data_IF_560675738300
#
_entry.id   IF_560675738300
#
_cell.length_a   1.000
_cell.length_b   1.000
_cell.length_c   1.000
_cell.angle_alpha   90.00
_cell.angle_beta   90.00
_cell.angle_gamma   90.00
#
_symmetry.space_group_name_H-M   'P 1'
#
loop_
_entity.id
_entity.type
_entity.pdbx_description
1 polymer ?
#
# COMPACT_ATOMS: atom_id res chain seq x y z
N UNK A 1 -29.32 -71.68 -24.87
CA UNK A 1 -29.83 -71.36 -23.57
C UNK A 1 -31.43 -71.46 -23.09
N UNK A 2 -31.82 -72.34 -22.79
CA UNK A 2 -33.26 -72.56 -22.92
C UNK A 2 -34.10 -71.74 -21.52
N UNK A 3 -35.30 -71.40 -21.99
CA UNK A 3 -36.48 -70.33 -21.68
C UNK A 3 -36.04 -69.90 -19.43
N UNK A 4 -35.62 -71.18 -18.85
CA UNK A 4 -35.62 -71.11 -17.44
C UNK A 4 -34.46 -70.92 -17.61
N UNK A 5 -33.00 -70.81 -17.66
CA UNK A 5 -31.62 -70.68 -17.68
C UNK A 5 -31.97 -68.94 -17.86
N UNK A 6 -32.63 -68.48 -18.46
CA UNK A 6 -32.86 -66.73 -18.85
C UNK A 6 -33.23 -66.27 -18.13
N UNK A 7 -34.46 -66.68 -17.95
CA UNK A 7 -35.00 -66.67 -16.65
C UNK A 7 -33.97 -66.48 -15.30
N UNK A 8 -33.47 -67.67 -14.63
CA UNK A 8 -32.72 -67.34 -13.59
C UNK A 8 -31.69 -66.57 -14.03
N UNK A 9 -30.82 -66.44 -15.04
CA UNK A 9 -29.98 -65.01 -15.44
C UNK A 9 -30.61 -63.79 -14.83
N UNK A 10 -31.58 -63.20 -15.36
CA UNK A 10 -32.62 -62.61 -15.70
C UNK A 10 -32.63 -61.99 -14.10
N UNK A 11 -33.16 -62.96 -13.17
CA UNK A 11 -33.35 -62.89 -11.28
C UNK A 11 -32.12 -62.59 -10.95
N UNK A 12 -30.90 -63.08 -11.47
CA UNK A 12 -29.74 -62.48 -11.08
C UNK A 12 -28.46 -60.86 -11.02
N UNK A 13 -29.25 -60.72 -12.44
CA UNK A 13 -28.99 -59.70 -13.42
C UNK A 13 -30.03 -57.91 -12.28
N UNK A 14 -31.58 -58.45 -12.00
CA UNK A 14 -32.25 -57.58 -11.34
C UNK A 14 -31.68 -57.51 -10.08
N UNK A 15 -31.49 -58.66 -9.05
CA UNK A 15 -30.71 -58.77 -7.34
C UNK A 15 -29.25 -57.78 -7.77
N UNK A 16 -27.97 -58.11 -8.50
CA UNK A 16 -27.11 -57.73 -8.75
C UNK A 16 -27.12 -56.31 -8.53
N UNK A 17 -28.18 -55.48 -9.21
CA UNK A 17 -28.75 -54.18 -9.91
C UNK A 17 -29.29 -53.25 -8.28
N UNK A 18 -30.01 -54.32 -7.78
CA UNK A 18 -30.67 -54.12 -6.57
C UNK A 18 -29.22 -53.59 -5.14
N UNK A 19 -28.30 -54.41 -5.40
CA UNK A 19 -26.96 -54.25 -4.87
C UNK A 19 -26.18 -52.51 -5.02
N UNK A 20 -26.97 -52.24 -6.27
CA UNK A 20 -25.98 -50.91 -6.30
C UNK A 20 -24.57 -50.89 -7.37
N UNK A 21 -24.87 -52.55 -7.70
CA UNK A 21 -24.01 -52.87 -9.12
C UNK A 21 -23.91 -52.15 -10.33
N UNK A 22 -22.86 -51.66 -11.08
CA UNK A 22 -22.90 -50.72 -11.97
C UNK A 22 -23.54 -51.54 -13.70
N UNK A 23 -23.71 -51.13 -14.58
CA UNK A 23 -24.36 -51.85 -15.73
C UNK A 23 -23.40 -52.19 -16.27
N UNK A 24 -22.22 -51.60 -16.08
CA UNK A 24 -20.88 -52.28 -16.65
C UNK A 24 -20.23 -53.46 -16.23
N UNK A 25 -20.35 -53.44 -15.52
CA UNK A 25 -19.38 -54.14 -13.96
C UNK A 25 -20.72 -55.18 -14.46
N UNK A 26 -22.48 -55.47 -14.39
CA UNK A 26 -23.01 -56.56 -14.68
C UNK A 26 -22.69 -57.20 -15.49
N UNK A 27 -22.89 -55.90 -16.95
CA UNK A 27 -22.65 -56.76 -18.01
C UNK A 27 -21.44 -57.65 -18.50
N UNK A 28 -20.16 -57.22 -17.42
CA UNK A 28 -19.06 -58.15 -17.54
C UNK A 28 -19.36 -59.75 -16.84
N UNK A 29 -19.88 -59.27 -16.02
CA UNK A 29 -20.12 -60.69 -15.45
C UNK A 29 -21.01 -61.54 -16.35
N UNK A 30 -21.72 -61.24 -16.47
CA UNK A 30 -23.28 -62.26 -17.69
C UNK A 30 -22.66 -61.84 -19.42
N UNK A 31 -21.51 -61.43 -19.58
CA UNK A 31 -20.74 -61.40 -20.72
C UNK A 31 -21.75 -60.65 -22.08
N UNK A 32 -22.42 -59.85 -21.46
CA UNK A 32 -23.67 -58.89 -22.16
C UNK A 32 -23.29 -57.71 -22.36
N UNK A 33 -24.23 -56.57 -23.42
CA UNK A 33 -23.56 -55.55 -23.02
C UNK A 33 -24.55 -54.80 -21.63
N UNK A 34 -23.72 -53.12 -21.48
CA UNK A 34 -24.54 -52.87 -20.48
C UNK A 34 -26.08 -51.89 -20.91
N UNK A 35 -26.20 -52.35 -22.67
CA UNK A 35 -27.53 -51.52 -23.09
C UNK A 35 -28.06 -52.92 -23.23
N UNK A 36 -28.15 -54.68 -23.18
CA UNK A 36 -28.53 -55.07 -22.96
C UNK A 36 -29.21 -55.51 -21.55
N UNK A 37 -28.57 -54.93 -20.69
CA UNK A 37 -28.43 -55.32 -19.12
C UNK A 37 -29.62 -54.42 -18.86
N UNK A 38 -29.83 -53.20 -19.40
CA UNK A 38 -30.67 -51.74 -19.34
C UNK A 38 -31.96 -52.81 -19.88
N UNK A 39 -31.99 -53.36 -20.87
CA UNK A 39 -33.50 -53.63 -21.45
C UNK A 39 -33.66 -54.84 -20.68
N UNK A 40 -33.18 -55.91 -20.06
CA UNK A 40 -33.40 -56.86 -19.13
C UNK A 40 -33.91 -56.46 -17.55
N UNK A 41 -32.78 -55.02 -17.34
CA UNK A 41 -33.80 -54.48 -15.92
C UNK A 41 -35.30 -53.93 -16.20
N UNK A 42 -35.20 -52.91 -17.47
CA UNK A 42 -36.80 -52.71 -17.51
C UNK A 42 -38.14 -53.45 -18.02
N UNK A 43 -37.54 -55.20 -18.68
CA UNK A 43 -38.62 -55.60 -18.55
C UNK A 43 -39.06 -56.61 -17.14
N UNK A 44 -37.80 -56.38 -16.39
CA UNK A 44 -38.01 -57.93 -15.41
C UNK A 44 -37.59 -56.89 -13.73
N UNK A 45 -37.81 -55.39 -14.06
CA UNK A 45 -38.08 -54.85 -12.57
C UNK A 45 -38.91 -54.27 -12.66
N UNK A 46 -40.36 -54.10 -11.53
CA UNK A 46 -40.76 -53.36 -10.87
C UNK A 46 -40.38 -51.73 -10.67
N UNK A 47 -39.50 -51.94 -10.37
CA UNK A 47 -39.12 -50.21 -9.71
C UNK A 47 -37.95 -49.62 -10.68
N UNK A 48 -38.01 -50.05 -11.83
CA UNK A 48 -36.51 -49.74 -12.81
C UNK A 48 -36.09 -48.32 -13.07
N UNK A 49 -37.59 -47.67 -12.83
CA UNK A 49 -37.04 -45.75 -12.86
C UNK A 49 -36.56 -45.79 -11.58
N UNK A 50 -36.48 -46.07 -10.51
CA UNK A 50 -35.98 -45.67 -9.21
C UNK A 50 -35.01 -46.62 -9.12
N UNK A 51 -34.05 -48.01 -9.35
CA UNK A 51 -33.08 -48.49 -9.86
C UNK A 51 -32.59 -47.39 -10.18
N UNK A 52 -32.73 -46.80 -11.36
CA UNK A 52 -32.00 -46.25 -12.63
C UNK A 52 -31.27 -45.07 -11.95
N UNK A 53 -32.13 -44.28 -11.11
CA UNK A 53 -31.96 -43.05 -10.26
C UNK A 53 -30.90 -43.35 -9.63
N UNK A 54 -30.69 -44.19 -9.07
CA UNK A 54 -29.88 -44.50 -7.77
C UNK A 54 -28.19 -45.12 -8.58
N UNK A 55 -28.75 -46.12 -9.69
CA UNK A 55 -27.47 -46.85 -10.34
C UNK A 55 -26.97 -45.10 -11.20
N UNK A 56 -27.46 -44.17 -11.28
CA UNK A 56 -27.12 -42.64 -11.82
C UNK A 56 -26.24 -41.89 -11.12
N UNK A 57 -26.17 -42.23 -9.72
CA UNK A 57 -26.09 -41.42 -8.32
C UNK A 57 -24.34 -42.29 -8.22
N UNK A 58 -24.73 -42.75 -8.44
CA UNK A 58 -23.33 -44.43 -8.05
C UNK A 58 -22.23 -43.90 -9.01
N UNK A 59 -23.08 -44.18 -10.27
CA UNK A 59 -21.98 -43.72 -11.32
C UNK A 59 -21.13 -42.09 -11.06
N UNK A 60 -22.15 -41.57 -10.99
CA UNK A 60 -21.57 -39.62 -10.75
C UNK A 60 -20.39 -40.02 -9.53
N UNK A 61 -20.44 -40.80 -8.41
CA UNK A 61 -19.82 -40.89 -7.32
C UNK A 61 -19.05 -41.49 -8.03
N UNK A 62 -18.75 -43.06 -8.25
CA UNK A 62 -18.03 -43.23 -8.98
C UNK A 62 -16.81 -42.86 -9.78
N UNK A 63 -17.44 -41.77 -10.58
CA UNK A 63 -17.07 -40.87 -11.60
C UNK A 63 -16.44 -40.11 -10.59
N UNK A 64 -16.64 -39.38 -9.56
CA UNK A 64 -16.61 -38.08 -9.05
C UNK A 64 -14.40 -38.46 -8.21
N UNK A 65 -14.57 -39.94 -7.68
CA UNK A 65 -14.18 -40.49 -6.91
C UNK A 65 -12.31 -40.69 -7.76
N UNK A 66 -13.09 -41.00 -8.90
CA UNK A 66 -11.84 -41.72 -9.88
C UNK A 66 -11.50 -40.02 -9.72
N UNK A 67 -11.72 -38.90 -10.28
CA UNK A 67 -11.62 -37.71 -10.22
C UNK A 67 -10.72 -36.91 -9.36
N UNK A 68 -11.10 -37.62 -8.68
CA UNK A 68 -9.99 -37.15 -6.82
C UNK A 68 -8.87 -37.69 -6.71
N UNK A 69 -8.77 -38.85 -7.01
CA UNK A 69 -7.76 -39.68 -7.32
C UNK A 69 -6.42 -39.12 -8.02
N UNK A 70 -6.89 -39.01 -9.46
CA UNK A 70 -5.80 -38.61 -10.54
C UNK A 70 -5.64 -37.16 -10.21
N UNK A 71 -6.22 -36.48 -9.71
CA UNK A 71 -5.91 -34.55 -9.08
C UNK A 71 -5.22 -35.29 -7.83
N UNK A 72 -4.98 -35.87 -7.21
CA UNK A 72 -4.27 -35.97 -6.21
C UNK A 72 -2.89 -36.73 -6.92
N UNK A 73 -3.03 -37.63 -7.91
CA UNK A 73 -1.63 -37.98 -8.32
C UNK A 73 -0.88 -37.38 -8.70
N UNK A 74 -1.33 -36.01 -9.99
CA UNK A 74 -0.62 -34.95 -10.74
C UNK A 74 -0.35 -33.78 -8.76
N UNK A 75 -0.98 -33.69 -7.92
CA UNK A 75 -0.65 -32.95 -6.97
C UNK A 75 0.40 -33.24 -6.71
N UNK A 76 0.60 -34.49 -5.93
CA UNK A 76 1.62 -35.13 -5.48
C UNK A 76 3.04 -35.09 -6.23
N UNK A 77 2.64 -35.33 -7.81
CA UNK A 77 3.69 -35.32 -8.42
C UNK A 77 4.72 -33.54 -8.80
N UNK A 78 3.67 -32.91 -8.96
CA UNK A 78 3.62 -31.56 -9.30
C UNK A 78 4.11 -30.63 -8.37
N UNK A 79 3.54 -31.24 -6.90
CA UNK A 79 3.90 -30.40 -5.43
C UNK A 79 2.91 -29.10 -5.60
N UNK A 80 1.62 -29.11 -6.45
CA UNK A 80 0.88 -27.82 -6.57
C UNK A 80 -0.43 -28.66 -6.91
N UNK A 81 -1.47 -27.17 -6.55
CA UNK A 81 -2.76 -27.54 -7.34
C UNK A 81 -2.87 -27.31 -8.69
N UNK A 82 -3.35 -28.01 -9.24
CA UNK A 82 -3.70 -27.94 -11.17
C UNK A 82 -4.84 -27.05 -10.95
N UNK A 83 -4.51 -26.03 -12.24
CA UNK A 83 -5.21 -24.85 -12.64
C UNK A 83 -6.46 -25.49 -13.65
N UNK A 84 -7.50 -24.78 -14.00
CA UNK A 84 -9.08 -25.37 -14.15
C UNK A 84 -8.45 -25.74 -15.95
N UNK A 85 -7.82 -25.33 -16.54
CA UNK A 85 -7.62 -25.39 -17.71
C UNK A 85 -6.61 -26.95 -17.59
N UNK A 86 -5.76 -27.43 -16.64
CA UNK A 86 -5.02 -28.55 -17.00
C UNK A 86 -6.68 -29.40 -16.61
N UNK A 87 -7.20 -29.33 -15.58
CA UNK A 87 -8.43 -30.01 -15.36
C UNK A 87 -9.37 -30.65 -15.92
N UNK A 88 -9.55 -29.71 -17.12
CA UNK A 88 -10.53 -30.31 -18.10
C UNK A 88 -9.60 -31.16 -18.82
N UNK A 89 -8.83 -30.93 -19.13
CA UNK A 89 -7.85 -31.55 -20.17
C UNK A 89 -7.34 -33.18 -19.77
N UNK A 90 -7.15 -33.08 -18.42
CA UNK A 90 -7.08 -34.20 -17.81
C UNK A 90 -8.18 -35.43 -17.30
N UNK A 91 -9.21 -34.59 -16.71
CA UNK A 91 -10.57 -35.25 -16.54
C UNK A 91 -11.43 -35.40 -17.58
N UNK A 92 -11.06 -35.02 -19.07
CA UNK A 92 -11.76 -34.99 -19.76
C UNK A 92 -13.27 -34.67 -19.92
N UNK A 93 -13.57 -33.47 -18.93
CA UNK A 93 -15.03 -33.21 -18.29
C UNK A 93 -15.00 -31.56 -18.22
N UNK A 94 -16.10 -31.32 -18.85
CA UNK A 94 -16.85 -29.76 -18.55
C UNK A 94 -17.80 -29.52 -17.06
N UNK A 95 -17.67 -30.30 -16.64
CA UNK A 95 -18.57 -30.41 -15.54
C UNK A 95 -18.14 -29.41 -14.32
N UNK A 96 -18.24 -28.25 -14.35
CA UNK A 96 -17.55 -27.47 -12.89
C UNK A 96 -18.30 -27.50 -12.04
N UNK A 97 -18.53 -28.39 -11.39
CA UNK A 97 -19.37 -28.93 -10.20
C UNK A 97 -18.27 -30.18 -9.60
N UNK A 98 -17.69 -30.77 -10.43
CA UNK A 98 -16.59 -31.82 -10.81
C UNK A 98 -15.25 -31.06 -10.16
N UNK A 99 -15.27 -29.99 -11.44
CA UNK A 99 -14.02 -29.26 -11.47
C UNK A 99 -13.46 -28.75 -10.19
N UNK A 100 -14.83 -27.88 -9.45
CA UNK A 100 -13.96 -27.42 -8.08
C UNK A 100 -14.41 -28.29 -6.70
N UNK A 101 -15.18 -29.69 -7.04
CA UNK A 101 -14.65 -30.27 -6.19
C UNK A 101 -13.21 -31.17 -5.86
N UNK A 102 -12.75 -31.34 -7.57
CA UNK A 102 -11.76 -31.70 -7.13
C UNK A 102 -10.66 -30.88 -7.52
N UNK A 103 -10.66 -29.51 -7.03
CA UNK A 103 -9.89 -28.20 -6.41
C UNK A 103 -9.99 -27.96 -4.98
N UNK A 104 -11.10 -27.92 -4.71
CA UNK A 104 -11.12 -27.78 -3.47
C UNK A 104 -10.80 -29.14 -2.61
N UNK A 105 -10.83 -30.64 -3.22
CA UNK A 105 -10.08 -31.29 -2.29
C UNK A 105 -8.26 -31.51 -2.22
N UNK A 106 -7.66 -31.00 -3.54
CA UNK A 106 -6.69 -31.04 -3.50
C UNK A 106 -6.23 -29.95 -2.63
N UNK A 107 -6.43 -28.69 -2.37
CA UNK A 107 -6.43 -27.64 -1.46
C UNK A 107 -6.48 -27.85 -0.08
N UNK A 108 -7.73 -28.91 0.33
CA UNK A 108 -7.88 -29.57 1.65
C UNK A 108 -6.58 -29.93 1.88
N UNK A 109 -5.84 -31.08 1.19
CA UNK A 109 -4.66 -32.15 1.60
C UNK A 109 -3.57 -31.01 1.66
N UNK A 110 -3.69 -29.35 1.24
CA UNK A 110 -2.86 -28.24 2.01
C UNK A 110 -1.44 -28.42 0.91
N UNK A 111 -2.26 -28.88 -0.66
CA UNK A 111 -1.48 -28.51 -1.93
C UNK A 111 -1.65 -26.76 -2.39
N UNK A 112 -0.73 -26.00 -2.90
CA UNK A 112 -1.60 -24.56 -2.78
C UNK A 112 -1.07 -24.32 -4.50
N UNK A 113 -1.98 -23.45 -5.26
CA UNK A 113 -1.95 -22.87 -6.62
C UNK A 113 -0.42 -22.22 -7.02
N UNK A 114 0.39 -22.69 -7.88
CA UNK A 114 1.43 -21.91 -8.08
C UNK A 114 1.13 -20.35 -8.35
N UNK A 115 1.96 -19.31 -8.00
CA UNK A 115 1.85 -18.10 -8.32
C UNK A 115 2.54 -17.66 -9.68
N UNK A 116 1.97 -17.18 -10.44
CA UNK A 116 2.63 -16.61 -11.72
C UNK A 116 3.71 -16.41 -11.85
N UNK A 117 4.25 -15.65 -11.20
CA UNK A 117 5.26 -15.27 -10.90
C UNK A 117 6.50 -16.43 -9.84
N UNK A 118 7.48 -16.37 -10.14
CA UNK A 118 8.63 -16.88 -9.10
C UNK A 118 9.32 -15.80 -7.89
N UNK A 119 9.36 -15.80 -6.79
CA UNK A 119 10.66 -14.82 -5.76
C UNK A 119 11.74 -14.02 -7.80
N UNK A 120 11.99 -15.50 -7.73
CA UNK A 120 13.89 -15.38 -8.00
C UNK A 120 13.37 -14.13 -9.41
N UNK A 121 12.34 -15.01 -10.35
CA UNK A 121 11.86 -13.89 -11.95
C UNK A 121 11.67 -12.32 -10.81
N UNK A 122 10.98 -12.03 -9.91
CA UNK A 122 10.70 -10.66 -9.63
C UNK A 122 12.01 -9.97 -9.27
N UNK A 123 12.58 -10.68 -8.62
CA UNK A 123 14.41 -9.94 -7.86
C UNK A 123 14.92 -9.64 -9.56
N UNK A 124 14.98 -10.81 -10.30
CA UNK A 124 15.46 -10.39 -11.94
C UNK A 124 15.11 -9.62 -11.92
N UNK A 125 13.69 -9.29 -12.37
CA UNK A 125 13.10 -8.06 -13.37
C UNK A 125 13.73 -6.81 -12.67
N UNK A 126 13.40 -6.61 -11.22
CA UNK A 126 13.94 -6.02 -10.81
C UNK A 126 15.98 -5.32 -10.76
N UNK A 127 16.40 -6.10 -10.79
CA UNK A 127 18.05 -6.44 -11.01
C UNK A 127 17.82 -5.51 -12.75
N UNK A 128 17.40 -6.53 -13.67
CA UNK A 128 17.28 -5.73 -15.21
C UNK A 128 17.10 -4.21 -15.16
N UNK A 129 15.66 -4.03 -14.36
CA UNK A 129 15.25 -2.73 -14.53
C UNK A 129 16.31 -1.61 -13.57
N UNK A 130 17.06 -1.87 -13.07
CA UNK A 130 17.99 -1.21 -12.34
C UNK A 130 19.24 -1.17 -13.08
N UNK A 131 19.39 -1.84 -14.03
CA UNK A 131 20.73 -1.77 -15.00
C UNK A 131 20.07 -0.91 -15.95
N UNK A 132 18.84 -0.91 -16.56
CA UNK A 132 17.95 -0.19 -17.55
C UNK A 132 18.57 1.45 -17.13
N UNK A 133 17.89 1.58 -15.97
CA UNK A 133 17.63 3.04 -15.07
C UNK A 133 18.71 3.98 -15.04
N UNK A 134 19.97 2.81 -14.41
CA UNK A 134 20.93 3.62 -13.79
C UNK A 134 20.79 3.88 -12.30
N UNK A 135 19.28 3.26 -11.78
CA UNK A 135 18.95 3.30 -10.34
C UNK A 135 17.58 2.53 -9.85
N UNK A 136 17.51 2.53 -8.20
CA UNK A 136 16.82 1.46 -8.01
C UNK A 136 15.44 1.96 -8.47
N UNK A 137 14.47 0.28 -9.28
CA UNK A 137 13.39 1.33 -9.96
C UNK A 137 12.58 1.10 -8.71
N UNK A 138 11.48 2.23 -9.15
CA UNK A 138 10.19 2.48 -7.79
C UNK A 138 9.04 2.23 -8.67
N UNK A 139 7.90 2.27 -7.43
CA UNK A 139 6.64 1.79 -8.30
C UNK A 139 5.97 2.38 -9.28
N UNK A 140 6.14 3.62 -10.02
CA UNK A 140 5.85 4.76 -10.74
C UNK A 140 6.64 3.78 -11.70
N UNK A 141 8.12 3.36 -12.07
CA UNK A 141 8.66 2.84 -12.81
C UNK A 141 8.30 1.22 -13.29
N UNK A 142 7.79 0.38 -12.19
CA UNK A 142 7.23 -0.49 -12.21
C UNK A 142 5.79 -0.83 -13.24
N UNK A 143 4.81 0.44 -12.77
CA UNK A 143 3.68 0.46 -13.40
C UNK A 143 3.58 1.34 -14.86
N UNK A 144 4.57 1.79 -15.28
CA UNK A 144 4.95 2.50 -16.06
C UNK A 144 5.48 1.58 -17.20
N UNK A 145 6.02 0.06 -16.64
CA UNK A 145 6.60 -1.10 -17.67
C UNK A 145 5.70 -2.11 -18.02
N UNK A 146 4.63 -1.92 -17.37
CA UNK A 146 2.54 -3.00 -17.36
C UNK A 146 3.29 -4.25 -17.61
N UNK A 147 4.68 -5.04 -17.35
CA UNK A 147 4.61 -6.39 -17.50
C UNK A 147 4.13 -6.85 -15.95
N UNK A 148 4.87 -6.49 -15.04
CA UNK A 148 4.78 -6.94 -13.70
C UNK A 148 3.46 -6.12 -12.28
N UNK A 149 3.02 -6.22 -12.12
CA UNK A 149 2.03 -5.47 -11.61
C UNK A 149 2.70 -5.08 -9.82
N UNK A 150 2.75 -4.07 -9.14
CA UNK A 150 3.31 -4.05 -7.84
C UNK A 150 2.45 -4.55 -6.90
N UNK A 151 1.23 -5.13 -6.91
CA UNK A 151 0.94 -5.57 -5.72
C UNK A 151 1.28 -7.34 -5.91
N UNK A 152 2.12 -7.89 -6.55
CA UNK A 152 3.09 -9.20 -6.71
C UNK A 152 3.84 -8.95 -5.91
N UNK A 153 4.85 -8.28 -6.16
CA UNK A 153 5.80 -7.66 -5.10
C UNK A 153 5.88 -7.64 -3.68
N UNK A 154 4.23 -7.07 -3.43
CA UNK A 154 3.51 -6.84 -1.89
C UNK A 154 3.53 -8.00 -1.25
N UNK A 155 2.86 -9.05 -2.23
CA UNK A 155 2.68 -10.09 -2.06
C UNK A 155 3.59 -11.46 -1.42
N UNK A 156 4.74 -11.39 -2.04
CA UNK A 156 6.18 -12.41 -2.08
C UNK A 156 6.69 -11.81 -0.87
N UNK A 157 7.25 -10.36 -1.21
CA UNK A 157 8.16 -9.60 -0.02
C UNK A 157 7.58 -8.90 0.94
N UNK A 158 6.20 -8.54 1.22
CA UNK A 158 5.71 -7.91 2.29
C UNK A 158 5.94 -6.03 1.80
N UNK A 159 6.76 -5.81 1.27
CA UNK A 159 6.72 -4.57 0.40
C UNK A 159 7.36 -4.90 -0.61
N UNK A 160 7.68 -3.27 -1.42
CA UNK A 160 8.79 -3.24 -2.59
C UNK A 160 10.58 -2.98 -2.43
N UNK A 161 10.21 -2.52 -0.80
CA UNK A 161 11.22 -2.24 -0.37
C UNK A 161 11.84 -3.52 0.11
N UNK A 162 11.65 -4.31 0.95
CA UNK A 162 11.96 -5.62 0.97
C UNK A 162 12.52 -6.38 -0.12
N UNK A 163 11.81 -6.37 -1.72
CA UNK A 163 11.48 -6.66 -2.74
C UNK A 163 13.00 -6.37 -3.07
N UNK A 164 13.20 -5.19 -3.41
CA UNK A 164 14.17 -3.99 -3.60
C UNK A 164 15.85 -4.68 -3.01
N UNK A 165 15.66 -4.93 -1.58
CA UNK A 165 16.70 -5.10 -0.63
C UNK A 165 17.44 -6.84 -1.20
N UNK A 166 16.08 -7.82 -1.19
CA UNK A 166 16.13 -8.84 -1.38
C UNK A 166 17.09 -8.86 -3.24
N UNK A 167 16.91 -8.08 -4.10
CA UNK A 167 17.16 -7.94 -5.16
C UNK A 167 18.62 -7.74 -5.37
N UNK A 168 19.32 -6.77 -3.73
CA UNK A 168 20.48 -6.31 -3.82
C UNK A 168 20.77 -4.73 -3.91
N UNK A 169 19.66 -4.17 -4.25
CA UNK A 169 19.27 -3.02 -4.92
C UNK A 169 19.46 -2.01 -3.04
N UNK A 170 19.98 -0.64 -3.24
CA UNK A 170 19.50 0.39 -2.17
C UNK A 170 18.21 0.70 -2.39
N UNK A 171 17.29 0.58 -1.11
CA UNK A 171 15.89 0.74 -1.45
C UNK A 171 15.76 2.81 -0.63
N UNK A 172 15.10 3.52 -1.60
CA UNK A 172 15.49 4.72 -1.49
C UNK A 172 13.98 5.47 -1.10
N UNK A 173 13.40 5.97 -0.15
CA UNK A 173 12.30 6.72 0.02
C UNK A 173 11.71 7.60 -1.39
N UNK A 174 13.27 7.83 -1.87
CA UNK A 174 12.83 8.64 -3.33
C UNK A 174 13.35 7.75 -4.64
N UNK A 175 13.73 6.81 -4.73
CA UNK A 175 14.62 6.40 -5.68
C UNK A 175 16.14 7.01 -5.70
N UNK A 176 17.04 7.55 -5.26
CA UNK A 176 18.36 8.50 -5.65
C UNK A 176 18.91 7.16 -4.70
N UNK A 177 19.96 6.57 -5.52
CA UNK A 177 20.89 5.80 -5.03
C UNK A 177 22.20 6.20 -4.47
N UNK A 178 22.41 5.52 -3.18
CA UNK A 178 23.85 6.54 -2.45
C UNK A 178 24.76 6.10 -3.56
N UNK A 179 25.15 4.79 -4.06
CA UNK A 179 25.77 4.76 -5.13
C UNK A 179 25.43 5.21 -6.67
N UNK A 180 24.68 5.87 -7.38
CA UNK A 180 24.72 6.78 -8.44
C UNK A 180 23.62 7.67 -8.07
N UNK A 181 24.16 8.65 -7.65
CA UNK A 181 23.36 10.56 -8.07
C UNK A 181 22.53 10.39 -9.03
N UNK A 182 21.48 11.12 -8.36
CA UNK A 182 20.50 11.30 -9.97
C UNK A 182 21.20 12.81 -11.08
N UNK A 183 21.61 12.43 -11.87
CA UNK A 183 21.51 13.51 -12.93
C UNK A 183 20.79 14.27 -12.64
N UNK A 184 20.12 15.16 -12.09
CA UNK A 184 19.19 16.26 -12.29
C UNK A 184 20.10 17.68 -13.07
N UNK A 185 19.73 17.84 -14.13
CA UNK A 185 19.82 18.99 -14.46
C UNK A 185 19.12 20.36 -14.14
N UNK A 186 19.62 20.93 -13.29
CA UNK A 186 18.48 22.02 -12.63
C UNK A 186 18.16 23.12 -13.54
N UNK A 187 17.32 23.50 -13.61
CA UNK A 187 16.94 24.48 -14.44
C UNK A 187 17.35 26.24 -14.17
N UNK A 188 17.76 26.23 -12.69
CA UNK A 188 18.77 27.37 -12.45
C UNK A 188 19.80 26.88 -12.03
N UNK A 189 21.44 27.19 -12.33
CA UNK A 189 22.33 27.48 -11.41
C UNK A 189 22.89 28.08 -10.36
N UNK A 190 23.39 27.47 -9.63
CA UNK A 190 23.71 28.15 -7.98
C UNK A 190 23.98 29.56 -8.22
N UNK A 191 24.55 30.00 -9.13
CA UNK A 191 25.33 31.39 -9.55
C UNK A 191 23.73 32.42 -9.85
N UNK A 192 22.70 31.32 -11.01
CA UNK A 192 21.45 32.36 -11.20
C UNK A 192 20.60 32.60 -10.08
N UNK A 193 20.52 31.61 -8.94
CA UNK A 193 19.88 31.49 -7.71
C UNK A 193 20.65 33.03 -7.29
N UNK A 194 22.07 33.22 -6.70
CA UNK A 194 22.55 34.13 -6.11
C UNK A 194 22.35 35.39 -6.78
N UNK A 195 22.78 35.27 -8.01
CA UNK A 195 22.39 36.70 -9.20
C UNK A 195 20.93 37.38 -8.34
N UNK A 196 20.11 36.34 -8.80
CA UNK A 196 18.61 36.98 -8.38
C UNK A 196 18.01 37.19 -7.20
N UNK A 197 18.79 36.77 -6.26
CA UNK A 197 18.87 37.36 -4.75
C UNK A 197 19.23 38.72 -4.38
N UNK A 198 20.22 38.46 -5.20
CA UNK A 198 21.34 40.42 -5.44
C UNK A 198 20.38 41.21 -6.29
N UNK A 199 20.04 40.82 -6.93
CA UNK A 199 19.26 41.89 -7.86
C UNK A 199 17.59 41.73 -7.54
N UNK A 200 16.96 41.41 -6.38
CA UNK A 200 15.96 41.51 -5.69
C UNK A 200 15.93 42.45 -4.63
N UNK A 201 17.18 42.49 -4.18
CA UNK A 201 17.94 42.86 -2.66
C UNK A 201 18.00 44.45 -3.08
N UNK A 202 18.80 44.59 -4.40
CA UNK A 202 18.97 45.53 -5.19
C UNK A 202 17.70 46.22 -5.55
N UNK A 203 17.32 45.73 -5.70
CA UNK A 203 15.39 46.25 -6.10
C UNK A 203 14.36 47.00 -5.03
N UNK A 204 14.75 46.31 -3.76
CA UNK A 204 14.47 46.58 -2.85
C UNK A 204 14.98 47.29 -1.76
N UNK A 205 16.21 47.33 -1.85
CA UNK A 205 17.00 48.47 -1.59
C UNK A 205 17.26 47.83 0.11
N UNK A 206 16.71 46.28 0.55
CA UNK A 206 16.99 45.56 1.58
C UNK A 206 17.03 44.05 1.41
N UNK A 207 17.62 43.37 2.30
CA UNK A 207 17.14 41.68 1.99
C UNK A 207 16.06 41.20 1.63
N UNK A 208 15.47 40.27 0.58
CA UNK A 208 14.65 40.03 0.41
C UNK A 208 13.71 38.81 1.52
N UNK A 209 12.98 39.14 1.45
CA UNK A 209 11.96 37.82 2.13
C UNK A 209 11.33 36.76 1.29
N UNK A 210 11.46 35.37 2.04
CA UNK A 210 11.02 34.25 1.25
C UNK A 210 9.72 35.12 0.52
N UNK A 211 8.67 35.70 0.76
CA UNK A 211 7.37 36.05 0.20
C UNK A 211 7.73 36.28 -0.77
N UNK A 212 8.38 37.69 -1.27
CA UNK A 212 9.32 38.71 -2.14
C UNK A 212 9.66 38.22 -3.44
N UNK A 213 10.32 36.90 -2.64
CA UNK A 213 11.33 36.11 -3.59
C UNK A 213 10.10 35.26 -4.23
N UNK A 214 8.82 34.57 -3.56
CA UNK A 214 7.88 34.09 -4.09
C UNK A 214 7.22 34.95 -4.93
N UNK A 215 7.06 36.27 -5.07
CA UNK A 215 6.01 37.00 -5.71
C UNK A 215 6.70 37.46 -6.69
N UNK A 216 8.32 37.14 -6.85
CA UNK A 216 8.73 37.53 -8.45
C UNK A 216 8.51 36.51 -9.25
N UNK A 217 8.12 35.38 -8.73
CA UNK A 217 7.67 34.98 -9.67
C UNK A 217 8.37 34.18 -10.61
N UNK A 218 9.93 34.39 -10.57
CA UNK A 218 10.86 33.73 -11.51
C UNK A 218 11.35 32.47 -10.31
N UNK A 219 11.62 32.52 -9.08
CA UNK A 219 12.21 31.35 -8.38
C UNK A 219 11.40 31.38 -6.71
N UNK A 220 11.06 30.30 -6.40
CA UNK A 220 10.73 30.10 -5.16
C UNK A 220 11.62 29.72 -3.93
N UNK A 221 11.03 30.21 -2.94
CA UNK A 221 12.00 29.69 -1.67
C UNK A 221 12.42 28.36 -1.60
N UNK A 222 11.33 27.66 -1.82
CA UNK A 222 11.75 26.12 -1.54
C UNK A 222 12.74 25.52 -2.30
N UNK A 223 13.07 26.73 -3.52
CA UNK A 223 14.00 26.40 -4.63
C UNK A 223 15.90 26.40 -3.89
N UNK A 224 15.30 28.08 -3.46
CA UNK A 224 16.65 28.30 -2.10
C UNK A 224 16.69 26.82 -1.21
N UNK A 225 15.91 26.91 -0.85
CA UNK A 225 16.08 25.31 0.92
C UNK A 225 16.58 24.47 0.36
N UNK A 226 15.93 23.84 -1.05
CA UNK A 226 16.61 22.43 -1.31
C UNK A 226 17.93 22.59 -1.92
N UNK A 227 18.08 23.71 -2.45
CA UNK A 227 19.81 23.81 -2.93
C UNK A 227 21.02 24.36 -1.98
N UNK A 228 20.99 25.38 -0.73
CA UNK A 228 21.28 25.88 0.08
C UNK A 228 21.44 25.23 1.35
N UNK A 229 19.95 24.19 1.76
CA UNK A 229 19.78 23.48 2.74
C UNK A 229 18.95 24.38 3.72
N UNK A 230 18.68 25.69 3.55
CA UNK A 230 18.26 26.73 4.02
C UNK A 230 18.19 28.63 3.25
N UNK A 231 16.83 29.09 3.44
CA UNK A 231 16.64 30.21 2.79
C UNK A 231 18.10 31.38 3.01
N UNK A 232 18.24 31.64 4.57
CA UNK A 232 19.17 32.14 5.11
C UNK A 232 20.50 31.63 4.78
N UNK A 233 20.95 30.03 4.08
CA UNK A 233 21.98 30.07 3.43
C UNK A 233 22.09 30.46 2.40
N UNK A 234 21.44 30.46 1.72
CA UNK A 234 21.20 30.92 -0.11
C UNK A 234 21.14 32.64 0.30
N UNK A 235 20.89 33.03 1.23
CA UNK A 235 20.68 34.60 1.63
C UNK A 235 22.39 35.33 2.03
N UNK A 236 23.30 34.34 2.59
CA UNK A 236 24.71 34.25 3.07
C UNK A 236 25.49 33.83 1.92
N UNK A 237 25.11 33.01 0.86
CA UNK A 237 25.60 33.08 -0.57
C UNK A 237 25.87 33.96 -1.15
N UNK A 238 25.05 34.99 -1.24
CA UNK A 238 24.40 35.86 -2.09
C UNK A 238 25.58 36.96 -1.40
N UNK A 239 26.21 36.93 -0.50
CA UNK A 239 26.36 38.49 0.58
C UNK A 239 25.55 38.81 1.20
N UNK A 240 24.12 38.40 1.42
CA UNK A 240 23.75 39.61 2.19
C UNK A 240 23.09 38.52 2.93
N UNK A 241 24.43 38.88 4.25
CA UNK A 241 24.07 38.19 5.37
C UNK A 241 23.38 39.05 6.61
N UNK A 242 21.85 38.27 6.99
CA UNK A 242 21.17 39.25 7.89
C UNK A 242 21.59 39.55 9.25
N UNK A 243 23.31 38.85 9.71
CA UNK A 243 23.73 39.37 11.00
C UNK A 243 25.27 40.04 10.36
N UNK A 244 25.10 40.30 9.65
CA UNK A 244 26.74 41.26 9.10
C UNK A 244 26.07 42.61 8.86
N UNK A 245 25.66 43.96 9.37
CA UNK A 245 25.39 45.32 9.73
C UNK A 245 26.89 45.57 9.04
N UNK A 246 26.67 45.94 7.84
CA UNK A 246 27.38 46.69 6.98
C UNK A 246 26.77 47.83 5.53
N UNK A 247 26.70 48.58 6.40
CA UNK A 247 26.08 49.66 4.95
C UNK A 247 25.15 49.50 4.20
N UNK A 248 24.01 49.79 5.00
CA UNK A 248 23.18 51.53 3.75
C UNK A 248 21.14 51.30 4.21
N UNK A 249 21.66 52.41 5.56
CA UNK A 249 20.44 53.23 5.33
C UNK A 249 19.14 52.53 5.95
N UNK A 250 18.58 51.72 6.80
CA UNK A 250 17.51 52.78 7.30
C UNK A 250 17.75 51.71 8.70
N UNK A 251 16.64 53.04 9.97
CA UNK A 251 16.42 52.31 11.06
C UNK A 251 16.12 50.72 10.60
N UNK A 252 16.72 50.09 12.33
CA UNK A 252 15.58 48.74 12.27
C UNK A 252 14.15 49.21 12.11
N UNK A 253 13.57 48.02 11.33
CA UNK A 253 11.96 48.07 11.57
C UNK A 253 12.18 47.77 12.67
N UNK A 254 12.33 47.95 13.97
CA UNK A 254 11.35 48.03 15.11
C UNK A 254 10.00 47.37 14.79
N UNK A 255 9.86 46.06 14.81
CA UNK A 255 8.70 46.04 14.42
C UNK A 255 7.67 46.90 15.84
N UNK A 256 6.86 47.41 15.00
CA UNK A 256 6.13 48.73 15.65
C UNK A 256 5.69 47.87 16.77
N UNK A 257 5.85 48.52 18.32
CA UNK A 257 5.43 47.46 18.98
C UNK A 257 3.87 47.79 19.43
N UNK A 258 2.88 46.78 19.13
CA UNK A 258 1.76 47.15 19.68
C UNK A 258 1.30 47.45 20.14
N UNK A 259 2.40 47.66 21.96
CA UNK A 259 1.98 48.45 22.95
C UNK A 259 3.41 49.24 23.29
N UNK A 260 3.70 50.34 23.66
CA UNK A 260 4.39 51.20 24.36
C UNK A 260 4.51 50.52 25.74
N UNK A 261 5.86 50.72 26.15
CA UNK A 261 5.70 50.25 27.56
C UNK A 261 4.95 50.79 28.68
N UNK A 262 4.72 52.38 28.16
CA UNK A 262 3.89 52.86 29.04
C UNK A 262 2.45 52.30 28.98
N UNK A 263 2.22 51.75 27.89
CA UNK A 263 0.72 51.33 27.60
C UNK A 263 0.52 50.45 28.20
N UNK A 264 1.94 49.19 28.77
CA UNK A 264 1.79 48.20 28.70
C UNK A 264 1.60 48.12 30.67
N UNK A 265 2.17 49.00 31.33
CA UNK A 265 2.37 49.73 32.51
C UNK A 265 1.00 50.19 33.00
N UNK A 266 0.30 50.87 32.22
CA UNK A 266 -1.08 51.56 32.78
C UNK A 266 -2.09 50.20 32.39
N UNK A 267 -1.86 49.33 31.71
CA UNK A 267 -2.53 48.31 31.31
C UNK A 267 -3.16 47.85 32.49
N UNK A 268 -1.51 47.43 33.72
CA UNK A 268 -0.97 46.52 34.76
C UNK A 268 -2.12 47.70 36.08
N UNK A 269 -1.45 48.83 35.94
CA UNK A 269 -2.86 49.62 36.48
C UNK A 269 -4.38 49.82 36.86
N UNK A 270 -4.57 49.51 35.47
CA UNK A 270 -6.25 49.63 34.96
C UNK A 270 -6.78 48.11 35.70
N UNK A 271 -5.89 47.40 35.42
CA UNK A 271 -6.37 45.91 35.55
C UNK A 271 -6.29 45.15 37.09
N UNK A 272 -5.28 45.85 37.98
CA UNK A 272 -4.93 46.15 39.15
C UNK A 272 -6.59 47.15 39.67
N UNK A 273 -6.71 47.68 39.43
CA UNK A 273 -7.82 49.01 40.10
C UNK A 273 -9.49 48.03 40.06
N UNK A 274 -9.16 47.96 38.28
CA UNK A 274 -10.50 46.40 38.25
C UNK A 274 -10.94 45.04 39.56
N UNK A 275 -9.49 44.63 39.60
CA UNK A 275 -9.72 43.62 40.36
C UNK A 275 -9.63 44.53 41.91
N UNK A 276 -9.07 45.29 42.39
CA UNK A 276 -8.90 45.69 43.67
C UNK A 276 -7.63 44.78 44.41
N UNK A 277 -6.75 44.48 43.37
CA UNK A 277 -5.70 43.33 44.18
C UNK A 277 -4.54 43.44 42.79
N UNK A 278 -3.12 43.27 43.09
CA UNK A 278 -2.29 43.04 42.29
C UNK A 278 -2.64 41.67 41.07
N UNK A 279 -2.53 42.50 39.96
CA UNK A 279 -3.12 41.32 38.81
C UNK A 279 -1.61 39.91 38.94
N UNK A 280 -2.54 38.61 38.65
CA UNK A 280 -1.55 37.55 38.05
C UNK A 280 -1.25 37.41 36.77
N UNK A 281 -0.43 36.93 36.16
CA UNK A 281 0.43 36.65 35.44
C UNK A 281 -0.93 36.08 33.89
N UNK A 282 -1.79 35.03 34.76
CA UNK A 282 -2.76 34.45 33.71
C UNK A 282 -3.76 35.60 33.30
N UNK A 283 -3.98 36.41 34.00
CA UNK A 283 -5.23 37.61 33.88
C UNK A 283 -4.87 38.95 33.12
N UNK A 284 -3.93 39.01 32.52
CA UNK A 284 -2.88 39.72 31.56
C UNK A 284 -3.49 39.20 30.23
N UNK A 285 -3.85 37.84 30.02
CA UNK A 285 -3.94 37.00 28.36
C UNK A 285 -5.48 37.95 28.16
N UNK A 286 -6.05 38.66 28.05
CA UNK A 286 -7.05 39.28 27.91
C UNK A 286 -7.15 40.26 26.68
N UNK A 287 -7.78 40.67 25.11
CA UNK A 287 -7.81 41.33 24.56
C UNK A 287 -7.20 42.91 24.59
N UNK A 288 -6.73 43.30 23.84
CA UNK A 288 -6.06 44.86 24.20
C UNK A 288 -5.22 45.07 25.21
N UNK A 289 -4.35 43.92 26.62
CA UNK A 289 -3.86 43.89 27.54
C UNK A 289 -2.61 43.78 27.13
N UNK A 290 -2.09 43.08 26.36
CA UNK A 290 -0.87 42.61 26.05
C UNK A 290 -0.24 41.16 26.79
N UNK A 291 -0.28 40.35 26.10
CA UNK A 291 -0.12 38.97 26.69
C UNK A 291 1.23 38.93 27.86
N UNK A 292 0.86 37.37 28.30
CA UNK A 292 2.10 37.38 29.67
C UNK A 292 3.46 37.38 29.11
N UNK A 293 3.66 36.72 27.80
CA UNK A 293 5.14 37.22 27.05
C UNK A 293 5.41 38.74 26.83
N UNK A 294 4.72 39.24 26.11
CA UNK A 294 4.95 40.67 26.00
C UNK A 294 5.21 41.72 27.53
N UNK A 295 4.99 41.08 28.35
CA UNK A 295 5.14 41.67 29.51
C UNK A 295 6.93 41.05 29.53
N UNK A 296 6.64 39.66 29.84
CA UNK A 296 8.39 38.97 29.99
C UNK A 296 9.57 39.50 28.72
N UNK A 297 8.82 39.39 27.53
CA UNK A 297 10.02 40.15 26.54
C UNK A 297 10.44 41.59 27.00
N UNK A 298 9.64 42.40 27.18
CA UNK A 298 9.47 44.05 27.32
C UNK A 298 10.46 44.17 28.68
N UNK A 299 9.98 44.24 29.87
CA UNK A 299 10.42 43.88 31.38
C UNK A 299 11.69 42.51 31.65
N UNK A 300 11.58 41.72 31.32
CA UNK A 300 12.23 40.53 31.89
C UNK A 300 11.67 39.95 32.80
N UNK A 301 10.71 40.00 33.19
CA UNK A 301 9.69 38.88 34.23
C UNK A 301 8.37 39.91 34.40
N UNK A 302 7.15 39.29 34.39
CA UNK A 302 6.02 39.81 34.86
C UNK A 302 6.16 40.27 36.40
N UNK A 303 7.06 39.99 37.22
CA UNK A 303 7.54 40.99 38.45
C UNK A 303 8.10 42.47 38.18
N UNK A 304 8.53 42.31 37.18
CA UNK A 304 9.28 43.46 37.00
C UNK A 304 8.71 44.54 36.72
N UNK A 305 7.68 44.17 35.57
CA UNK A 305 6.59 44.87 34.56
C UNK A 305 5.69 45.47 36.00
N UNK A 306 5.10 44.50 36.47
CA UNK A 306 4.13 44.79 38.13
C UNK A 306 4.99 45.77 39.31
N UNK A 307 6.46 45.68 39.40
CA UNK A 307 7.10 46.96 39.89
C UNK A 307 7.29 48.05 39.11
N UNK A 308 7.94 47.90 37.86
CA UNK A 308 7.86 49.14 37.05
C UNK A 308 6.06 49.59 36.72
N UNK A 309 5.31 49.22 37.05
CA UNK A 309 3.19 49.72 37.37
C UNK A 309 3.35 50.17 38.88
N UNK A 310 4.54 50.20 39.73
CA UNK A 310 4.42 50.53 41.12
C UNK A 310 3.69 49.57 42.04
N UNK A 311 3.17 48.36 41.81
CA UNK A 311 2.41 47.37 42.13
C UNK A 311 2.83 46.06 42.94
N UNK A 312 3.90 46.96 44.13
CA UNK A 312 4.51 46.06 44.60
C UNK A 312 3.57 44.56 45.65
N UNK A 313 3.74 44.10 45.72
CA UNK A 313 3.34 43.31 46.64
C UNK A 313 4.16 43.50 48.23
N UNK A 314 3.83 44.07 48.89
CA UNK A 314 4.04 44.09 50.46
C UNK A 314 4.24 42.46 50.83
N UNK A 315 5.32 42.32 51.24
CA UNK A 315 5.28 40.87 51.58
C UNK A 315 5.03 40.61 53.33
#
# INVERSE_FOLDING_TARGET
MNSEEKHIRNLKIVALAKEGRLFEDIAEIFNLTGREVRVILRNCCDNYHELIKEIKKAEKEKFIKTCLLKVEEFARQSGRTPKLIELREFLQTNDMFVLQSCQKHVLQLGFKFLNKHTKEELLNYLRKMSAELGRTPTKKDIAAAKKISYSIYFRFFGSLRKAQEAAGLVPNKSGVSVTTPRKRNPKYSDEQLINHLRELASQLGRIPMAKEVNASGKVTGETYRNRFGSFSKALKAAGLDPNKVSVSVTPLQQRNPKYSDEQLINNLRKLASQLGRIPMSKEVNAPGKGTRQTYYNRFGSFSKALEAAGLNSEK
#
